data_IF_022012687671
#
_entry.id   IF_022012687671
#
_cell.length_a   1.000
_cell.length_b   1.000
_cell.length_c   1.000
_cell.angle_alpha   90.00
_cell.angle_beta   90.00
_cell.angle_gamma   90.00
#
_symmetry.space_group_name_H-M   'P 1'
#
loop_
_entity.id
_entity.type
_entity.pdbx_description
1 polymer ?
#
# COMPACT_ATOMS: atom_id res chain seq x y z
N UNK A 1 -8.57 -27.14 -9.07
CA UNK A 1 -8.43 -25.92 -10.34
C UNK A 1 -7.48 -25.20 -9.12
N UNK A 2 -6.58 -25.08 -9.19
CA UNK A 2 -5.15 -24.28 -8.64
C UNK A 2 -4.04 -24.90 -9.47
N UNK A 3 -4.13 -24.07 -10.66
CA UNK A 3 -3.13 -24.26 -11.29
C UNK A 3 -3.10 -22.96 -12.43
N UNK A 4 -3.29 -22.28 -11.91
CA UNK A 4 -3.06 -20.88 -13.05
C UNK A 4 -2.06 -19.90 -12.45
N UNK A 5 -1.25 -20.20 -11.11
CA UNK A 5 -0.40 -19.24 -10.17
C UNK A 5 1.02 -19.71 -10.70
N UNK A 6 1.60 -19.93 -12.16
CA UNK A 6 2.55 -20.31 -12.57
C UNK A 6 2.58 -19.19 -14.08
N UNK A 7 2.40 -18.20 -13.80
CA UNK A 7 2.69 -16.95 -15.32
C UNK A 7 4.42 -16.79 -15.17
N UNK A 8 4.80 -16.09 -15.68
CA UNK A 8 6.29 -15.99 -16.03
C UNK A 8 6.79 -14.95 -14.92
N UNK A 9 8.13 -15.01 -14.13
CA UNK A 9 8.53 -14.41 -13.07
C UNK A 9 8.42 -12.82 -13.21
N UNK A 10 7.93 -11.97 -12.57
CA UNK A 10 7.64 -10.52 -12.60
C UNK A 10 9.08 -10.07 -13.22
N UNK A 11 10.52 -10.68 -12.66
CA UNK A 11 11.90 -9.99 -13.03
C UNK A 11 12.11 -10.44 -14.57
N UNK A 12 11.25 -11.37 -15.51
CA UNK A 12 11.06 -11.76 -16.56
C UNK A 12 10.13 -11.36 -17.58
N UNK A 13 9.33 -10.17 -17.10
CA UNK A 13 8.30 -9.54 -18.13
C UNK A 13 8.98 -8.19 -18.02
N UNK A 14 8.19 -8.01 -19.21
CA UNK A 14 8.72 -6.87 -19.70
C UNK A 14 7.95 -5.25 -19.15
N UNK A 15 8.31 -4.08 -19.24
CA UNK A 15 7.56 -3.71 -18.80
C UNK A 15 6.18 -3.14 -18.97
N UNK A 16 5.66 -3.53 -20.28
CA UNK A 16 4.07 -2.96 -20.84
C UNK A 16 3.56 -4.33 -20.96
N UNK A 17 4.10 -5.53 -20.19
CA UNK A 17 3.63 -6.66 -19.87
C UNK A 17 3.09 -6.81 -18.60
N UNK A 18 4.40 -6.27 -17.73
CA UNK A 18 3.92 -6.53 -16.23
C UNK A 18 2.55 -5.15 -15.89
N UNK A 19 2.30 -4.26 -16.58
CA UNK A 19 1.54 -3.10 -16.42
C UNK A 19 0.03 -4.10 -16.83
N UNK A 20 0.14 -5.02 -17.63
CA UNK A 20 -1.21 -5.98 -18.18
C UNK A 20 -1.17 -6.86 -16.95
N UNK A 21 -0.42 -7.30 -16.89
CA UNK A 21 -0.43 -8.63 -15.69
C UNK A 21 -0.62 -8.13 -14.51
N UNK A 22 -0.44 -6.42 -13.83
CA UNK A 22 -0.74 -5.95 -12.85
C UNK A 22 -2.37 -5.36 -12.83
N UNK A 23 -2.72 -5.41 -13.80
CA UNK A 23 -4.14 -4.89 -13.99
C UNK A 23 -5.29 -6.03 -14.15
N UNK A 24 -4.86 -6.95 -14.63
CA UNK A 24 -5.15 -8.35 -14.89
C UNK A 24 -5.39 -9.14 -13.13
N UNK A 25 -4.53 -9.02 -12.44
CA UNK A 25 -4.46 -9.79 -11.14
C UNK A 25 -5.15 -8.80 -10.15
N UNK A 26 -5.37 -7.57 -10.15
CA UNK A 26 -5.98 -6.86 -9.62
C UNK A 26 -7.58 -6.93 -9.63
N UNK A 27 -8.09 -7.14 -11.03
CA UNK A 27 -9.23 -7.96 -11.31
C UNK A 27 -9.59 -8.86 -10.85
N UNK A 28 -8.87 -10.17 -10.75
CA UNK A 28 -8.92 -11.75 -10.33
C UNK A 28 -9.05 -11.53 -9.19
N UNK A 29 -8.14 -10.96 -8.41
CA UNK A 29 -8.17 -11.10 -6.79
C UNK A 29 -9.22 -10.92 -6.46
N UNK A 30 -10.13 -9.17 -6.99
CA UNK A 30 -11.23 -8.66 -6.40
C UNK A 30 -12.52 -9.70 -6.67
N UNK A 31 -12.47 -10.40 -8.11
CA UNK A 31 -13.42 -12.08 -8.31
C UNK A 31 -13.32 -12.93 -6.54
N UNK A 32 -12.22 -13.07 -7.06
CA UNK A 32 -11.54 -14.39 -5.54
C UNK A 32 -11.74 -13.49 -4.21
N UNK A 33 -12.10 -12.78 -4.52
CA UNK A 33 -12.33 -11.93 -2.61
C UNK A 33 -13.84 -12.23 -2.14
N UNK A 34 -14.59 -12.00 -3.50
CA UNK A 34 -16.17 -12.13 -3.04
C UNK A 34 -16.42 -13.30 -3.47
N UNK A 35 -15.83 -14.29 -4.04
CA UNK A 35 -16.48 -15.45 -4.34
C UNK A 35 -15.41 -17.06 -4.46
N UNK A 36 -14.13 -16.63 -3.80
CA UNK A 36 -13.09 -17.62 -4.12
C UNK A 36 -12.97 -18.35 -2.78
N UNK A 37 -12.30 -18.89 -2.53
CA UNK A 37 -11.46 -19.17 -1.57
C UNK A 37 -10.45 -18.63 -0.71
N UNK A 38 -10.07 -19.32 0.47
CA UNK A 38 -9.27 -18.08 1.30
C UNK A 38 -7.08 -18.50 0.80
N UNK A 39 -8.20 -19.66 0.38
CA UNK A 39 -6.11 -20.11 0.07
C UNK A 39 -6.05 -19.56 -1.48
N UNK A 40 -7.05 -19.33 -2.39
CA UNK A 40 -7.08 -18.75 -3.79
C UNK A 40 -6.77 -17.68 -3.46
N UNK A 41 -7.34 -16.55 -2.57
CA UNK A 41 -6.93 -15.23 -2.26
C UNK A 41 -5.59 -14.97 -2.01
N UNK A 42 -4.86 -16.04 -0.90
CA UNK A 42 -3.42 -15.49 -0.53
C UNK A 42 -2.76 -16.08 -1.49
N UNK A 43 -2.88 -17.25 -2.55
CA UNK A 43 -2.36 -17.45 -3.99
C UNK A 43 -2.11 -16.07 -4.92
N UNK A 44 -3.28 -15.26 -5.00
CA UNK A 44 -3.69 -14.06 -5.67
C UNK A 44 -2.98 -12.81 -5.20
N UNK A 45 -3.23 -12.92 -3.40
CA UNK A 45 -2.01 -11.61 -2.67
C UNK A 45 -0.76 -11.74 -2.82
N UNK A 46 -0.31 -12.84 -2.57
CA UNK A 46 1.32 -13.06 -2.44
C UNK A 46 1.75 -12.58 -4.43
N UNK A 47 1.19 -13.57 -5.43
CA UNK A 47 1.67 -13.27 -6.72
C UNK A 47 1.72 -11.08 -7.05
N UNK A 48 0.54 -10.91 -6.49
CA UNK A 48 0.28 -9.22 -6.56
C UNK A 48 1.33 -8.57 -6.04
N UNK A 49 1.74 -8.81 -4.92
CA UNK A 49 2.97 -8.40 -4.00
C UNK A 49 4.51 -8.70 -4.88
N UNK A 50 4.41 -9.82 -5.14
CA UNK A 50 5.75 -9.84 -6.13
C UNK A 50 5.59 -8.98 -7.82
N UNK A 51 4.71 -8.82 -8.42
CA UNK A 51 4.64 -8.23 -9.81
C UNK A 51 4.63 -6.29 -9.10
N UNK A 52 4.18 -6.25 -7.80
CA UNK A 52 4.08 -4.26 -7.29
C UNK A 52 5.73 -4.31 -7.29
N UNK A 53 6.43 -5.36 -6.41
CA UNK A 53 7.55 -4.84 -6.14
C UNK A 53 8.63 -4.79 -7.05
N UNK A 54 8.05 -5.61 -7.89
CA UNK A 54 8.95 -5.23 -9.59
C UNK A 54 8.97 -4.42 -10.03
N UNK A 55 7.63 -3.10 -10.19
CA UNK A 55 7.17 -2.33 -10.76
C UNK A 55 8.20 -1.43 -10.15
N UNK A 56 7.66 -1.36 -8.95
CA UNK A 56 8.91 -0.06 -7.61
C UNK A 56 9.54 -0.36 -7.80
N UNK A 57 10.76 -1.23 -8.08
CA UNK A 57 12.30 -1.60 -8.62
C UNK A 57 12.40 -0.68 -9.52
N UNK A 58 11.60 -1.11 -11.08
CA UNK A 58 11.93 -0.60 -12.17
C UNK A 58 11.18 0.97 -12.05
N UNK A 59 10.56 1.81 -11.14
CA UNK A 59 10.02 3.24 -11.42
C UNK A 59 10.33 4.16 -10.40
N UNK A 60 11.29 3.76 -10.41
CA UNK A 60 11.88 4.63 -8.72
C UNK A 60 11.50 5.64 -8.25
N UNK A 61 10.90 6.76 -9.62
CA UNK A 61 10.44 8.00 -9.70
C UNK A 61 8.80 8.11 -9.76
N UNK A 62 8.00 6.89 -10.11
CA UNK A 62 6.67 7.23 -9.91
C UNK A 62 6.19 7.93 -8.81
N UNK A 63 5.41 8.66 -9.39
CA UNK A 63 4.19 9.22 -7.65
C UNK A 63 3.92 8.18 -7.20
N UNK A 64 4.68 7.96 -6.01
CA UNK A 64 3.83 6.60 -4.96
C UNK A 64 2.37 7.63 -4.95
N UNK A 65 1.46 6.88 -4.95
CA UNK A 65 0.01 7.08 -4.34
C UNK A 65 -0.09 6.09 -3.17
N UNK A 66 0.30 7.15 -2.44
CA UNK A 66 0.82 7.16 -0.55
C UNK A 66 1.78 7.40 -0.13
N UNK A 67 2.83 8.58 -0.54
CA UNK A 67 3.76 8.67 -0.02
C UNK A 67 3.40 10.35 -0.33
N UNK A 68 2.65 10.85 -0.08
CA UNK A 68 2.47 12.17 0.14
C UNK A 68 3.18 12.83 1.60
N UNK A 69 4.09 13.43 1.90
CA UNK A 69 4.64 14.23 2.90
C UNK A 69 3.21 15.08 3.64
N UNK A 70 2.22 14.58 4.33
CA UNK A 70 1.63 14.74 4.64
C UNK A 70 0.53 14.06 5.95
N UNK A 71 1.45 13.61 6.99
CA UNK A 71 0.78 13.85 8.35
C UNK A 71 1.55 13.46 9.10
N UNK A 72 2.67 14.75 9.45
CA UNK A 72 3.39 14.66 10.69
C UNK A 72 2.26 14.95 11.65
N UNK A 73 1.41 13.92 12.51
CA UNK A 73 0.69 14.81 13.53
C UNK A 73 1.41 15.48 14.47
N UNK A 74 1.52 16.90 14.47
CA UNK A 74 2.60 17.57 14.88
C UNK A 74 1.95 17.21 16.80
N UNK A 75 3.31 16.80 17.78
CA UNK A 75 2.58 16.94 18.81
C UNK A 75 1.62 17.94 19.13
N UNK A 76 0.61 18.04 20.37
CA UNK A 76 -0.49 18.37 20.38
C UNK A 76 0.24 19.61 21.86
N UNK A 77 -0.02 20.80 21.33
CA UNK A 77 0.05 21.50 22.50
C UNK A 77 -0.60 21.52 23.44
N UNK A 78 0.04 20.72 24.55
CA UNK A 78 -0.81 21.51 25.88
C UNK A 78 -1.30 22.64 26.22
N UNK A 79 -2.10 22.97 26.01
CA UNK A 79 -2.75 24.20 26.74
C UNK A 79 -2.28 23.91 28.42
N UNK A 80 -1.57 24.65 29.14
CA UNK A 80 -1.09 24.69 30.70
C UNK A 80 -2.15 25.84 31.07
N UNK A 81 -3.15 24.93 31.46
CA UNK A 81 -3.59 26.38 32.39
C UNK A 81 -2.98 27.20 33.65
N UNK A 82 -2.78 28.60 33.06
CA UNK A 82 -2.01 29.05 33.89
C UNK A 82 -3.12 29.24 35.32
N UNK A 83 -2.81 29.31 36.31
CA UNK A 83 -3.97 29.74 37.60
C UNK A 83 -2.41 29.45 38.36
N UNK A 84 -2.63 31.09 39.28
CA UNK A 84 -1.72 31.67 39.75
C UNK A 84 -1.07 33.11 40.14
N UNK A 85 -2.23 33.75 40.79
CA UNK A 85 -1.30 35.34 40.85
C UNK A 85 0.02 35.43 41.65
N UNK A 86 0.34 36.22 41.57
CA UNK A 86 0.39 37.36 42.69
C UNK A 86 0.54 38.66 42.71
N UNK A 87 1.00 39.15 44.10
CA UNK A 87 0.87 40.52 44.23
C UNK A 87 -0.45 41.16 44.86
N UNK A 88 -1.00 41.94 45.82
CA UNK A 88 -0.26 42.27 47.32
C UNK A 88 0.20 43.78 46.86
N UNK A 89 -0.38 45.01 46.94
CA UNK A 89 -0.84 45.69 47.88
C UNK A 89 -0.49 47.26 47.13
N UNK A 90 -0.37 48.70 48.20
CA UNK A 90 -1.46 48.68 49.42
C UNK A 90 -2.61 49.68 48.62
#
# INVERSE_FOLDING_TARGET
MAEQDRGVPPERLEDGQLLKELEAIHRTRHETLLYGSDDALETHTSRMGALEAEYLRRHPGAPRCGAGPGRARGPGRVATPEAGSPGSAP
#
